data_IF_764412452479
#
_entry.id   IF_764412452479
#
_cell.length_a   1.000
_cell.length_b   1.000
_cell.length_c   1.000
_cell.angle_alpha   90.00
_cell.angle_beta   90.00
_cell.angle_gamma   90.00
#
_symmetry.space_group_name_H-M   'P 1'
#
loop_
_entity.id
_entity.type
_entity.pdbx_description
1 polymer ?
#
# COMPACT_ATOMS: atom_id res chain seq x y z
N UNK A 1 -18.74 21.29 11.24
CA UNK A 1 -18.61 19.62 10.80
C UNK A 1 -17.68 20.71 9.43
N UNK A 2 -16.61 20.51 9.52
CA UNK A 2 -15.71 20.91 8.15
C UNK A 2 -15.18 19.16 7.25
N UNK A 3 -15.89 18.94 6.34
CA UNK A 3 -16.40 18.06 5.80
C UNK A 3 -14.63 18.49 4.54
N UNK A 4 -13.35 17.86 5.25
CA UNK A 4 -12.46 18.05 4.33
C UNK A 4 -12.86 16.81 3.03
N UNK A 5 -12.85 17.50 1.89
CA UNK A 5 -13.04 16.83 0.74
C UNK A 5 -11.48 16.64 0.11
N UNK A 6 -11.26 14.62 0.26
CA UNK A 6 -9.73 14.94 -0.37
C UNK A 6 -10.31 14.27 -1.94
N UNK A 7 -9.89 14.84 -2.94
CA UNK A 7 -9.92 14.75 -4.51
C UNK A 7 -8.60 13.99 -4.50
N UNK A 8 -8.68 12.41 -4.66
CA UNK A 8 -8.02 11.88 -5.00
C UNK A 8 -7.60 11.27 -6.65
N UNK A 9 -7.16 12.69 -7.25
CA UNK A 9 -7.15 12.38 -8.97
C UNK A 9 -6.03 11.51 -9.07
N UNK A 10 -5.98 10.12 -9.41
CA UNK A 10 -4.89 9.19 -10.01
C UNK A 10 -4.74 9.69 -11.22
N UNK A 11 -4.19 10.41 -11.93
CA UNK A 11 -3.65 10.10 -13.30
C UNK A 11 -2.77 9.32 -13.71
N UNK A 12 -3.37 8.32 -14.20
CA UNK A 12 -1.79 7.14 -14.92
C UNK A 12 -1.24 8.05 -16.08
N UNK A 13 -0.30 8.27 -16.25
CA UNK A 13 0.18 8.66 -17.23
C UNK A 13 1.18 8.21 -18.21
N UNK A 14 0.28 7.92 -19.45
CA UNK A 14 0.47 6.43 -20.73
C UNK A 14 1.06 7.48 -21.35
N UNK A 15 1.73 8.84 -21.22
CA UNK A 15 2.42 9.21 -22.12
C UNK A 15 3.83 9.02 -22.10
N UNK A 16 4.78 7.81 -21.73
CA UNK A 16 5.91 7.41 -21.82
C UNK A 16 5.96 6.15 -22.64
N UNK A 17 4.80 5.96 -22.92
CA UNK A 17 4.89 4.47 -23.75
C UNK A 17 4.99 4.38 -25.55
N UNK A 18 5.30 5.55 -26.00
CA UNK A 18 5.00 6.02 -27.51
C UNK A 18 6.68 6.13 -27.97
N UNK A 19 7.45 6.97 -27.34
CA UNK A 19 8.34 7.67 -27.97
C UNK A 19 9.77 7.47 -26.95
N UNK A 20 10.30 7.18 -26.64
CA UNK A 20 11.71 6.67 -26.15
C UNK A 20 11.97 5.40 -26.50
N UNK A 21 13.31 5.33 -27.15
CA UNK A 21 13.85 3.87 -27.46
C UNK A 21 14.65 3.56 -25.89
N UNK A 22 13.94 2.73 -24.81
CA UNK A 22 14.45 2.59 -23.89
C UNK A 22 15.61 1.28 -24.72
N UNK A 23 16.97 1.92 -24.61
CA UNK A 23 17.93 0.77 -25.33
C UNK A 23 18.22 0.18 -23.84
N UNK A 24 18.14 -0.72 -23.92
CA UNK A 24 19.03 -2.13 -22.78
C UNK A 24 18.44 -2.67 -21.49
N UNK A 25 17.13 -2.50 -21.75
CA UNK A 25 16.17 -3.51 -20.09
C UNK A 25 15.27 -4.59 -20.73
N UNK A 26 15.30 -4.26 -21.97
CA UNK A 26 14.16 -5.79 -22.32
C UNK A 26 14.96 -6.87 -23.30
N UNK A 27 16.61 -6.61 -22.87
CA UNK A 27 17.14 -7.47 -23.22
C UNK A 27 17.87 -8.49 -22.39
N UNK A 28 17.73 -8.39 -21.02
CA UNK A 28 17.95 -8.96 -19.74
C UNK A 28 16.78 -10.57 -19.99
N UNK A 29 17.39 -11.59 -20.58
CA UNK A 29 16.89 -13.02 -20.93
C UNK A 29 16.49 -13.32 -19.74
N UNK A 30 14.70 -13.07 -20.01
CA UNK A 30 13.68 -13.81 -19.30
C UNK A 30 14.51 -15.47 -19.12
N UNK A 31 15.50 -15.75 -18.16
CA UNK A 31 15.42 -16.83 -17.32
C UNK A 31 14.37 -17.74 -17.23
N UNK A 32 14.16 -18.70 -18.17
CA UNK A 32 12.70 -19.65 -17.56
C UNK A 32 12.32 -19.49 -16.28
N UNK A 33 11.32 -18.83 -16.13
CA UNK A 33 10.87 -18.89 -14.49
C UNK A 33 10.42 -19.79 -14.39
N UNK A 34 11.37 -20.62 -13.71
CA UNK A 34 11.02 -21.90 -12.37
C UNK A 34 9.67 -21.89 -11.95
N UNK A 35 8.69 -21.92 -12.44
CA UNK A 35 7.06 -22.04 -11.50
C UNK A 35 7.86 -21.58 -10.00
N UNK A 36 7.33 -20.51 -9.49
CA UNK A 36 7.78 -20.28 -8.51
C UNK A 36 6.71 -20.70 -7.34
N UNK A 37 7.26 -21.43 -6.63
CA UNK A 37 6.37 -21.61 -5.72
C UNK A 37 5.47 -20.90 -4.97
N UNK A 38 4.14 -21.40 -5.20
CA UNK A 38 3.05 -20.37 -4.52
C UNK A 38 2.98 -20.22 -3.30
N UNK A 39 3.55 -18.80 -2.84
CA UNK A 39 4.05 -18.58 -1.46
C UNK A 39 2.97 -17.77 -1.03
N UNK A 40 2.44 -18.04 0.17
CA UNK A 40 1.29 -17.31 0.67
C UNK A 40 1.79 -17.11 2.22
N UNK A 41 1.32 -16.25 2.77
CA UNK A 41 1.50 -15.84 4.53
C UNK A 41 0.84 -16.82 5.72
N UNK A 42 1.26 -16.93 6.69
CA UNK A 42 0.61 -17.00 7.40
C UNK A 42 -0.64 -16.17 7.57
N UNK A 43 -1.94 -16.43 8.16
CA UNK A 43 -2.82 -15.55 8.22
C UNK A 43 -2.44 -14.42 9.65
N UNK A 44 -2.75 -13.08 9.38
CA UNK A 44 -2.37 -11.94 10.25
C UNK A 44 -3.01 -12.43 11.38
N UNK A 45 -2.49 -12.50 12.93
CA UNK A 45 -2.94 -12.55 14.34
C UNK A 45 -3.82 -11.68 14.95
N UNK A 46 -5.49 -11.55 13.76
CA UNK A 46 -5.89 -10.78 14.12
C UNK A 46 -7.53 -11.08 13.62
N UNK A 47 -8.19 -11.09 14.69
CA UNK A 47 -9.66 -11.93 14.87
C UNK A 47 -10.59 -10.62 14.36
N UNK A 48 -10.67 -9.54 15.86
CA UNK A 48 -11.46 -8.44 15.77
C UNK A 48 -10.71 -7.19 16.24
N UNK A 49 -11.30 -5.89 15.93
CA UNK A 49 -10.84 -5.02 16.08
C UNK A 49 -11.23 -4.45 17.48
N UNK A 50 -10.14 -3.44 18.27
CA UNK A 50 -8.46 -3.36 17.84
C UNK A 50 -8.13 -5.19 17.72
N UNK A 51 -6.54 -4.97 17.22
CA UNK A 51 -5.97 -6.35 17.28
C UNK A 51 -4.89 -6.07 17.96
N UNK A 52 -4.74 -7.28 18.74
CA UNK A 52 -3.60 -7.55 19.43
C UNK A 52 -2.17 -7.04 18.77
N UNK A 53 -1.73 -6.17 19.18
CA UNK A 53 -0.42 -5.27 18.54
C UNK A 53 1.06 -5.97 18.47
N UNK A 54 1.16 -6.47 19.66
CA UNK A 54 1.86 -7.85 20.20
C UNK A 54 2.08 -8.98 19.39
N UNK A 55 1.16 -9.41 19.15
CA UNK A 55 0.95 -10.55 18.28
C UNK A 55 1.15 -10.66 16.76
N UNK A 56 0.78 -9.19 16.45
CA UNK A 56 1.22 -8.44 14.90
C UNK A 56 2.86 -8.73 15.03
N UNK A 57 3.34 -7.73 15.83
CA UNK A 57 4.88 -7.34 15.71
C UNK A 57 5.30 -8.88 15.82
N UNK A 58 5.20 -9.44 16.57
CA UNK A 58 5.65 -11.13 16.71
C UNK A 58 5.21 -11.73 15.26
N UNK A 59 4.40 -11.99 14.83
CA UNK A 59 4.25 -12.37 13.06
C UNK A 59 4.94 -11.91 12.83
N UNK A 60 5.28 -10.61 12.21
CA UNK A 60 6.10 -9.88 11.67
C UNK A 60 7.53 -10.39 11.31
N UNK A 61 8.11 -10.31 12.55
CA UNK A 61 9.69 -10.74 12.51
C UNK A 61 9.89 -12.32 12.48
N UNK A 62 8.78 -12.96 12.50
CA UNK A 62 8.69 -14.55 11.95
C UNK A 62 8.63 -14.82 10.42
N UNK A 63 7.88 -13.73 9.98
CA UNK A 63 7.67 -13.64 9.01
C UNK A 63 8.76 -13.01 7.61
N UNK A 64 9.28 -12.07 8.57
CA UNK A 64 10.80 -11.40 7.63
C UNK A 64 11.49 -12.34 7.98
N UNK A 65 12.21 -12.89 9.14
CA UNK A 65 12.85 -14.07 9.47
C UNK A 65 12.80 -15.03 8.32
N UNK A 66 11.29 -15.65 8.07
CA UNK A 66 11.44 -16.53 6.79
C UNK A 66 12.01 -16.10 5.46
N UNK A 67 11.78 -15.04 5.68
CA UNK A 67 11.53 -14.29 4.27
C UNK A 67 13.48 -13.87 4.06
N UNK A 68 13.99 -13.37 4.25
CA UNK A 68 15.34 -13.19 4.82
C UNK A 68 16.25 -14.24 4.73
N UNK A 69 16.24 -15.58 4.74
CA UNK A 69 16.61 -16.90 4.81
C UNK A 69 16.49 -17.79 3.81
N UNK A 70 15.46 -16.93 3.06
CA UNK A 70 15.17 -17.63 1.43
C UNK A 70 15.17 -16.87 0.32
N UNK A 71 15.55 -16.32 -0.59
CA UNK A 71 15.72 -15.70 -1.61
C UNK A 71 14.30 -15.29 -2.77
N UNK A 72 14.36 -17.03 -2.77
CA UNK A 72 12.80 -17.58 -3.77
C UNK A 72 12.11 -17.12 -2.87
N UNK A 73 11.68 -17.22 -1.36
CA UNK A 73 10.07 -17.27 -1.22
C UNK A 73 10.22 -15.71 -0.97
N UNK A 74 11.27 -14.91 -1.04
CA UNK A 74 11.28 -13.33 -1.03
C UNK A 74 10.62 -12.88 -2.46
N UNK A 75 10.89 -13.74 -3.77
CA UNK A 75 10.77 -13.09 -4.85
C UNK A 75 9.40 -13.59 -5.03
N UNK A 76 8.81 -14.64 -4.38
CA UNK A 76 7.06 -15.09 -4.31
C UNK A 76 6.29 -13.98 -3.74
N UNK A 77 7.46 -13.91 -2.58
CA UNK A 77 6.05 -13.18 -1.54
C UNK A 77 5.68 -11.40 -2.51
N UNK A 78 6.64 -11.05 -3.09
CA UNK A 78 6.88 -9.95 -3.96
C UNK A 78 5.92 -9.96 -5.09
N UNK A 79 5.87 -11.31 -5.44
CA UNK A 79 4.85 -11.32 -6.57
C UNK A 79 3.12 -11.50 -5.99
N UNK A 80 3.21 -12.01 -4.39
CA UNK A 80 1.67 -12.05 -3.89
C UNK A 80 1.72 -10.72 -3.88
N UNK A 81 1.80 -9.83 -3.06
CA UNK A 81 1.71 -8.42 -2.33
C UNK A 81 1.65 -7.35 -3.48
N UNK A 82 2.07 -7.72 -4.85
CA UNK A 82 1.78 -6.76 -6.03
C UNK A 82 0.40 -6.86 -6.55
N UNK A 83 -0.73 -7.69 -6.10
CA UNK A 83 -1.92 -7.48 -6.22
C UNK A 83 -2.55 -7.35 -5.32
N UNK A 84 -2.21 -7.18 -4.15
CA UNK A 84 -2.70 -7.39 -2.78
C UNK A 84 -2.37 -6.62 -1.84
N UNK A 85 -2.83 -5.08 -2.01
CA UNK A 85 -2.51 -4.04 -1.44
C UNK A 85 -2.74 -3.78 0.20
N UNK A 86 -3.86 -4.27 0.22
CA UNK A 86 -4.59 -4.40 1.19
C UNK A 86 -3.79 -5.23 2.51
N UNK A 87 -3.44 -6.64 2.49
CA UNK A 87 -2.71 -6.99 2.73
C UNK A 87 -1.03 -6.83 3.07
N UNK A 88 -0.72 -6.11 2.30
CA UNK A 88 0.69 -5.70 2.14
C UNK A 88 0.45 -4.59 3.48
N UNK A 89 -0.32 -3.54 3.17
CA UNK A 89 -0.10 -2.43 4.21
C UNK A 89 -0.21 -2.94 5.71
N UNK A 90 -1.70 -3.86 5.79
CA UNK A 90 -1.79 -4.56 7.17
C UNK A 90 -0.53 -5.22 7.55
N UNK A 91 -0.11 -5.72 6.79
CA UNK A 91 1.26 -6.62 7.30
C UNK A 91 2.78 -5.86 7.69
N UNK A 92 3.07 -5.39 6.96
CA UNK A 92 4.05 -4.49 6.55
C UNK A 92 4.00 -2.78 7.41
N UNK A 93 3.01 -2.05 6.64
CA UNK A 93 2.97 -0.66 7.49
C UNK A 93 2.68 -0.39 9.05
N UNK A 94 3.02 0.35 9.40
CA UNK A 94 2.68 1.27 10.80
C UNK A 94 1.86 3.02 10.03
N UNK A 95 0.94 2.89 11.18
CA UNK A 95 0.54 4.30 11.10
C UNK A 95 0.55 4.88 12.68
N UNK A 96 0.46 6.37 12.58
CA UNK A 96 0.98 6.72 13.91
C UNK A 96 -0.59 7.60 14.53
N UNK A 97 -0.47 7.43 15.58
CA UNK A 97 -1.75 7.67 16.30
C UNK A 97 -1.10 8.95 17.69
N UNK A 98 -1.84 10.09 17.52
CA UNK A 98 -1.05 10.91 18.15
C UNK A 98 -1.86 11.38 19.67
N UNK A 99 -2.97 10.64 19.62
CA UNK A 99 -3.29 11.01 21.21
C UNK A 99 -2.82 9.56 21.71
N UNK A 100 -2.50 8.69 21.64
CA UNK A 100 -1.72 7.61 22.41
C UNK A 100 -0.44 8.59 23.17
N UNK A 101 -0.24 8.39 24.79
CA UNK A 101 1.09 9.37 25.01
C UNK A 101 2.25 7.94 25.10
N UNK A 102 2.36 6.57 25.12
CA UNK A 102 3.42 5.88 24.56
C UNK A 102 2.73 4.72 23.10
N UNK A 103 3.62 4.55 22.51
CA UNK A 103 3.34 3.83 21.51
C UNK A 103 2.57 3.98 20.87
N UNK A 104 3.10 5.11 19.90
CA UNK A 104 2.37 5.72 18.69
C UNK A 104 2.02 5.31 17.85
N UNK A 105 3.33 4.91 17.59
CA UNK A 105 3.21 3.98 15.94
C UNK A 105 3.08 2.74 16.27
N UNK A 106 2.22 2.15 15.02
CA UNK A 106 2.01 0.63 15.59
C UNK A 106 1.07 0.01 13.97
N UNK A 107 1.08 -1.08 14.35
CA UNK A 107 0.94 -2.09 13.24
C UNK A 107 -0.99 -1.58 12.47
N UNK A 108 -0.35 -1.13 11.00
CA UNK A 108 -1.54 -0.38 10.23
C UNK A 108 -2.61 -1.89 9.93
N UNK A 109 -3.44 -1.83 10.90
CA UNK A 109 -4.32 -3.08 10.70
C UNK A 109 -5.81 -2.44 10.43
N UNK A 110 -6.43 -2.41 9.27
CA UNK A 110 -7.88 -2.15 9.01
C UNK A 110 -8.62 -2.39 9.84
N UNK A 111 -9.76 -1.58 10.32
CA UNK A 111 -10.85 -2.03 10.78
C UNK A 111 -11.66 -1.87 9.36
N UNK A 112 -13.13 -2.41 10.04
CA UNK A 112 -14.22 -2.58 7.71
C UNK A 112 -14.13 -1.83 7.19
N UNK A 113 -14.32 -0.61 7.44
CA UNK A 113 -14.19 0.85 6.36
C UNK A 113 -13.70 1.33 5.92
N UNK A 114 -12.17 0.43 6.20
CA UNK A 114 -11.25 0.87 5.93
C UNK A 114 -10.73 0.27 5.13
N UNK A 115 -10.50 -1.31 5.44
CA UNK A 115 -10.97 -2.22 4.16
C UNK A 115 -11.50 -2.03 2.87
N UNK A 116 -12.76 -1.32 3.29
CA UNK A 116 -13.85 -1.06 1.92
C UNK A 116 -12.97 0.20 1.17
N UNK A 117 -12.44 1.33 1.77
CA UNK A 117 -12.05 2.21 1.15
C UNK A 117 -10.61 1.73 0.01
N UNK A 118 -9.55 0.93 0.73
CA UNK A 118 -8.71 0.00 0.09
C UNK A 118 -9.52 -0.15 -1.31
N UNK A 119 -10.26 -1.13 -1.18
CA UNK A 119 -10.57 -1.94 -2.20
C UNK A 119 -11.42 -1.01 -3.59
N UNK A 120 -11.87 -0.01 -2.62
CA UNK A 120 -12.65 1.24 -3.61
C UNK A 120 -11.42 1.99 -3.64
N UNK A 121 -10.65 2.31 -4.01
CA UNK A 121 -9.04 2.92 -4.34
C UNK A 121 -8.91 2.17 -5.37
N UNK A 122 -8.41 0.77 -5.24
CA UNK A 122 -8.00 -0.04 -5.78
C UNK A 122 -8.95 0.03 -7.52
N UNK A 123 -10.30 -0.40 -7.36
CA UNK A 123 -11.46 -0.66 -8.09
C UNK A 123 -11.60 0.71 -9.36
N UNK A 124 -10.86 2.21 -8.16
CA UNK A 124 -11.05 3.20 -9.39
C UNK A 124 -9.32 3.40 -10.24
N UNK A 125 -8.78 2.90 -9.47
CA UNK A 125 -7.38 2.41 -10.36
C UNK A 125 -7.39 1.61 -11.51
N UNK A 126 -7.58 0.77 -11.36
CA UNK A 126 -7.91 -0.24 -12.10
C UNK A 126 -8.37 -0.28 -13.34
N UNK A 127 -9.79 0.98 -12.71
CA UNK A 127 -11.03 0.84 -14.37
C UNK A 127 -10.27 2.07 -15.20
N UNK A 128 -9.78 3.16 -14.24
CA UNK A 128 -9.22 4.47 -14.46
C UNK A 128 -10.15 5.37 -14.47
N UNK A 129 -10.90 5.03 -13.23
CA UNK A 129 -11.95 6.13 -13.38
C UNK A 129 -11.54 7.06 -12.17
N UNK A 130 -12.19 8.49 -12.05
CA UNK A 130 -12.11 9.01 -11.03
C UNK A 130 -13.17 8.93 -9.55
N UNK A 131 -12.98 9.08 -8.28
CA UNK A 131 -13.75 8.62 -7.79
C UNK A 131 -13.71 9.98 -6.61
N UNK A 132 -14.81 9.79 -5.30
CA UNK A 132 -15.20 10.68 -4.51
C UNK A 132 -15.06 10.07 -2.98
N UNK A 133 -14.45 10.25 -1.83
CA UNK A 133 -14.19 9.94 -0.63
C UNK A 133 -15.12 10.87 0.28
N UNK A 134 -16.27 10.55 0.62
CA UNK A 134 -16.84 11.71 1.56
C UNK A 134 -16.25 10.70 2.89
N UNK A 135 -16.07 11.52 4.21
CA UNK A 135 -15.43 10.80 5.35
C UNK A 135 -15.62 11.94 6.62
N UNK A 136 -15.85 10.66 7.96
CA UNK A 136 -15.41 11.90 8.69
C UNK A 136 -14.12 11.96 9.24
N UNK A 137 -14.02 13.08 10.05
CA UNK A 137 -12.46 13.40 10.76
C UNK A 137 -12.22 11.94 10.60
N UNK A 138 -10.17 11.99 11.57
CA UNK A 138 -10.08 10.46 11.72
C UNK A 138 -10.38 9.52 11.22
N UNK A 139 -10.94 9.57 10.33
CA UNK A 139 -10.94 8.36 9.58
C UNK A 139 -9.82 7.45 8.87
N UNK A 140 -8.57 7.44 8.81
CA UNK A 140 -7.52 7.63 8.66
C UNK A 140 -7.29 7.54 6.79
N UNK A 141 -7.94 8.24 6.75
CA UNK A 141 -8.36 7.92 5.19
C UNK A 141 -6.83 8.45 4.42
N UNK A 142 -6.62 9.73 4.59
CA UNK A 142 -5.01 10.29 4.09
C UNK A 142 -3.83 9.25 4.19
N UNK A 143 -4.38 8.06 5.37
CA UNK A 143 -2.85 7.14 5.72
C UNK A 143 -2.94 6.42 4.63
N UNK A 144 -4.46 5.81 4.30
CA UNK A 144 -4.80 4.33 3.71
C UNK A 144 -4.55 5.21 2.16
N UNK A 145 -4.12 6.35 1.53
CA UNK A 145 -4.02 6.89 0.25
C UNK A 145 -2.75 7.05 0.15
N UNK A 146 -2.14 7.20 1.46
CA UNK A 146 -0.58 7.24 1.00
C UNK A 146 -0.06 5.66 1.26
N UNK A 147 -0.50 4.90 1.85
CA UNK A 147 -0.45 3.46 2.34
C UNK A 147 -0.29 2.92 0.53
N UNK A 148 -1.47 3.06 0.13
CA UNK A 148 -1.62 2.73 -1.29
C UNK A 148 -1.05 2.98 -2.20
N UNK A 149 -0.56 4.55 -1.90
CA UNK A 149 0.18 5.32 -3.37
C UNK A 149 1.76 4.86 -2.94
N UNK A 150 1.83 4.07 -1.55
CA UNK A 150 3.70 3.70 -1.46
C UNK A 150 3.65 2.30 -1.97
N UNK A 151 2.47 0.98 -1.65
CA UNK A 151 2.00 0.27 -2.72
C UNK A 151 2.48 0.07 -3.53
N UNK A 152 1.78 1.10 -4.26
CA UNK A 152 1.85 1.37 -5.67
C UNK A 152 3.43 1.20 -6.71
N UNK A 153 3.90 2.77 -5.85
CA UNK A 153 5.14 2.93 -6.03
C UNK A 153 6.38 1.52 -6.13
N UNK A 154 5.95 0.49 -5.08
CA UNK A 154 6.76 -0.40 -5.04
C UNK A 154 6.65 -1.29 -5.98
N UNK A 155 5.67 -1.66 -6.06
CA UNK A 155 5.23 -2.49 -7.26
C UNK A 155 4.87 -2.69 -8.46
N UNK A 156 4.52 -1.54 -8.87
CA UNK A 156 3.88 -1.20 -10.57
C UNK A 156 5.04 -0.21 -10.90
N UNK A 157 5.80 -0.56 -11.77
CA UNK A 157 6.92 -0.19 -12.27
C UNK A 157 6.32 1.53 -13.44
N UNK A 158 7.18 2.22 -13.57
CA UNK A 158 6.78 3.84 -14.16
C UNK A 158 5.34 3.93 -13.33
N UNK A 159 4.67 4.00 -12.13
CA UNK A 159 3.39 4.35 -12.10
C UNK A 159 3.89 5.76 -11.27
N UNK A 160 3.24 6.90 -12.33
CA UNK A 160 3.47 8.43 -11.53
C UNK A 160 2.17 8.57 -10.23
N UNK A 161 2.39 8.87 -9.04
CA UNK A 161 1.15 9.42 -8.49
C UNK A 161 1.98 10.89 -7.83
N UNK A 162 0.28 11.74 -8.36
CA UNK A 162 0.28 13.36 -7.84
C UNK A 162 -0.56 13.27 -6.54
N UNK A 163 0.02 14.77 -5.60
CA UNK A 163 -0.86 14.52 -4.57
C UNK A 163 -0.92 16.28 -3.92
N UNK A 164 -2.58 16.57 -4.08
CA UNK A 164 -2.72 17.95 -4.29
C UNK A 164 -3.71 18.05 -3.02
N UNK A 165 -3.85 19.63 -2.76
CA UNK A 165 -4.47 19.92 -1.42
C UNK A 165 -5.12 21.43 -2.43
N UNK A 166 -6.41 22.19 -1.35
CA UNK A 166 -6.57 23.22 -1.44
C UNK A 166 -5.64 24.44 -1.38
N UNK A 167 -5.22 24.13 -0.22
CA UNK A 167 -4.27 25.16 0.39
C UNK A 167 -2.66 24.37 -0.03
N UNK A 168 -1.57 25.34 0.10
CA UNK A 168 -0.23 24.87 -0.71
C UNK A 168 0.27 24.45 1.00
N UNK A 169 -0.16 24.80 2.09
CA UNK A 169 0.64 24.78 3.53
C UNK A 169 -0.05 23.35 3.53
N UNK A 170 -1.30 22.63 3.34
CA UNK A 170 -1.32 21.41 3.70
C UNK A 170 -0.39 20.31 2.67
N UNK A 171 0.46 21.01 1.76
CA UNK A 171 1.03 19.94 0.61
C UNK A 171 2.62 19.80 1.37
N UNK A 172 2.71 21.32 1.48
CA UNK A 172 4.56 21.74 1.79
C UNK A 172 4.69 21.43 3.12
N UNK A 173 3.78 21.76 4.04
CA UNK A 173 4.30 21.91 5.47
C UNK A 173 4.92 20.03 5.84
N UNK A 174 6.53 19.85 5.90
CA UNK A 174 7.03 19.61 6.72
C UNK A 174 6.52 19.30 7.98
N UNK A 175 5.82 18.02 8.54
CA UNK A 175 5.22 17.91 9.79
C UNK A 175 6.76 17.87 10.40
#
# INVERSE_FOLDING_TARGET
MQILLAVVKMQVNTYFADNAPVVGWRDAVVDEVQPVREWKPEALPHEQWPPDYKAVYAWRIKQLALLRSNPDLLKSAKAYYSTRPDEFIMHWMDTYNPRKKSGKWMPFVFFERQSEMIHYLKGLVDGGQSGLIEKCRDAGATWISCAYSIHRFIFIPNDAIGWGSRKQDLVDKLG
#
